data_IF_467727968333
#
_entry.id   IF_467727968333
#
_cell.length_a   1.000
_cell.length_b   1.000
_cell.length_c   1.000
_cell.angle_alpha   90.00
_cell.angle_beta   90.00
_cell.angle_gamma   90.00
#
_symmetry.space_group_name_H-M   'P 1'
#
loop_
_entity.id
_entity.type
_entity.pdbx_description
1 polymer ?
#
# COMPACT_ATOMS: atom_id res chain seq x y z
N UNK A 1 -44.20 -33.86 -16.60
CA UNK A 1 -42.65 -34.38 -16.27
C UNK A 1 -42.13 -33.55 -15.15
N UNK A 2 -41.67 -34.24 -13.95
CA UNK A 2 -41.84 -33.18 -13.07
C UNK A 2 -40.49 -32.97 -12.31
N UNK A 3 -40.25 -31.89 -11.74
CA UNK A 3 -39.32 -31.31 -11.31
C UNK A 3 -38.79 -31.44 -9.67
N UNK A 4 -37.81 -32.74 -9.98
CA UNK A 4 -37.33 -34.02 -8.82
C UNK A 4 -36.94 -32.27 -7.58
N UNK A 5 -37.65 -32.65 -6.29
CA UNK A 5 -36.66 -31.67 -4.87
C UNK A 5 -35.18 -32.03 -4.68
N UNK A 6 -34.61 -31.71 -4.41
CA UNK A 6 -32.91 -31.34 -3.57
C UNK A 6 -33.74 -31.15 -2.28
N UNK A 7 -34.00 -31.62 -1.41
CA UNK A 7 -34.02 -31.03 0.11
C UNK A 7 -32.99 -31.99 1.03
N UNK A 8 -31.95 -30.80 1.23
CA UNK A 8 -30.72 -31.77 2.01
C UNK A 8 -31.50 -31.24 3.06
N UNK A 9 -31.67 -32.63 4.01
CA UNK A 9 -31.75 -33.35 5.41
C UNK A 9 -31.13 -34.31 5.85
N UNK A 10 -30.94 -34.14 6.61
CA UNK A 10 -30.38 -35.38 7.62
C UNK A 10 -31.41 -36.24 8.25
N UNK A 11 -32.14 -37.51 7.58
CA UNK A 11 -32.94 -38.24 7.86
C UNK A 11 -32.20 -39.43 8.90
N UNK A 12 -32.40 -39.08 10.18
CA UNK A 12 -32.16 -39.81 11.15
C UNK A 12 -32.77 -41.38 10.53
N UNK A 13 -32.22 -42.43 10.34
CA UNK A 13 -32.59 -43.65 9.98
C UNK A 13 -33.36 -44.42 11.15
N UNK A 14 -34.23 -44.08 12.20
CA UNK A 14 -34.41 -44.06 13.90
C UNK A 14 -35.64 -44.34 12.88
N UNK A 15 -36.81 -44.42 11.79
CA UNK A 15 -38.05 -44.14 11.49
C UNK A 15 -37.96 -45.47 10.00
N UNK A 16 -37.43 -46.51 10.19
CA UNK A 16 -38.13 -47.80 9.47
C UNK A 16 -38.83 -48.54 10.95
N UNK A 17 -40.09 -48.35 11.14
CA UNK A 17 -40.85 -49.48 12.05
C UNK A 17 -41.68 -50.27 10.82
N UNK A 18 -41.03 -51.21 11.06
CA UNK A 18 -41.92 -53.00 10.95
C UNK A 18 -43.05 -52.32 11.53
N UNK A 19 -44.23 -52.42 11.20
CA UNK A 19 -45.81 -53.04 11.85
C UNK A 19 -45.49 -54.44 12.91
N UNK A 20 -45.96 -54.42 14.17
CA UNK A 20 -45.01 -55.41 15.03
C UNK A 20 -46.15 -56.31 15.28
N UNK A 21 -46.69 -56.53 15.09
CA UNK A 21 -48.21 -57.48 14.93
C UNK A 21 -48.36 -58.88 15.25
N UNK A 22 -46.99 -59.22 13.80
CA UNK A 22 -47.50 -60.52 13.01
C UNK A 22 -46.25 -61.20 13.22
N UNK A 23 -44.89 -60.94 13.84
CA UNK A 23 -43.89 -61.62 13.84
C UNK A 23 -43.04 -62.27 13.96
N UNK A 24 -42.87 -63.70 14.49
CA UNK A 24 -42.20 -64.99 15.43
C UNK A 24 -40.92 -64.07 16.29
N UNK A 25 -40.98 -64.41 17.28
CA UNK A 25 -39.52 -63.88 18.20
C UNK A 25 -38.47 -64.68 17.44
N UNK A 26 -38.06 -65.42 17.34
CA UNK A 26 -36.86 -65.88 16.85
C UNK A 26 -36.29 -64.47 15.38
N UNK A 27 -37.49 -64.28 15.30
CA UNK A 27 -37.13 -63.25 13.40
C UNK A 27 -36.40 -61.92 13.48
N UNK A 28 -37.10 -61.63 14.90
CA UNK A 28 -36.49 -60.18 15.40
C UNK A 28 -35.18 -60.37 16.07
N UNK A 29 -34.78 -61.31 16.78
CA UNK A 29 -33.40 -61.68 16.97
C UNK A 29 -32.14 -61.58 16.27
N UNK A 30 -32.78 -62.19 15.09
CA UNK A 30 -31.95 -62.46 14.01
C UNK A 30 -31.78 -61.16 12.87
N UNK A 31 -32.43 -60.70 12.94
CA UNK A 31 -32.97 -59.01 12.37
C UNK A 31 -32.51 -58.52 12.46
N UNK A 32 -32.45 -58.00 14.06
CA UNK A 32 -31.82 -56.51 14.48
C UNK A 32 -30.29 -57.19 15.35
N UNK A 33 -29.85 -58.48 15.38
CA UNK A 33 -28.59 -58.43 15.08
C UNK A 33 -27.97 -58.45 13.43
N UNK A 34 -28.47 -58.86 12.51
CA UNK A 34 -28.04 -58.39 10.89
C UNK A 34 -27.99 -57.32 10.60
N UNK A 35 -29.14 -55.98 11.15
CA UNK A 35 -29.46 -54.20 10.79
C UNK A 35 -27.52 -53.72 11.68
N UNK A 36 -27.50 -54.86 13.11
CA UNK A 36 -26.64 -54.03 13.75
C UNK A 36 -25.18 -54.38 13.21
N UNK A 37 -25.11 -55.26 12.45
CA UNK A 37 -23.81 -55.91 11.97
C UNK A 37 -23.27 -55.30 10.58
N UNK A 38 -24.35 -54.87 10.02
CA UNK A 38 -24.64 -53.86 8.74
C UNK A 38 -24.36 -52.82 8.58
N UNK A 39 -24.97 -52.03 9.96
CA UNK A 39 -24.49 -50.76 10.00
C UNK A 39 -23.62 -50.20 10.71
N UNK A 40 -22.57 -50.86 11.36
CA UNK A 40 -21.23 -50.86 11.53
C UNK A 40 -20.41 -50.05 10.76
N UNK A 41 -20.30 -50.88 9.42
CA UNK A 41 -19.89 -50.29 8.66
C UNK A 41 -19.93 -49.96 7.18
N UNK A 42 -20.76 -48.70 7.22
CA UNK A 42 -21.52 -47.88 6.16
C UNK A 42 -20.77 -46.57 6.01
N UNK A 43 -19.91 -45.69 5.97
CA UNK A 43 -19.52 -44.79 5.91
C UNK A 43 -20.20 -44.48 4.48
N UNK A 44 -21.29 -44.09 3.90
CA UNK A 44 -21.10 -43.63 2.54
C UNK A 44 -20.87 -42.02 2.28
N UNK A 45 -19.32 -42.17 2.24
CA UNK A 45 -18.75 -40.95 1.88
C UNK A 45 -19.36 -41.51 0.12
N UNK A 46 -20.53 -39.98 -0.34
CA UNK A 46 -21.31 -40.04 -1.43
C UNK A 46 -20.19 -39.58 -2.53
N UNK A 47 -19.07 -40.12 -2.87
CA UNK A 47 -18.38 -40.29 -4.08
C UNK A 47 -19.37 -40.25 -5.05
N UNK A 48 -19.81 -38.84 -6.08
CA UNK A 48 -20.50 -39.24 -7.02
C UNK A 48 -19.77 -40.46 -7.85
N UNK A 49 -19.94 -41.83 -8.35
CA UNK A 49 -19.41 -42.63 -8.98
C UNK A 49 -19.08 -42.28 -10.44
N UNK A 50 -19.46 -41.14 -11.10
CA UNK A 50 -18.82 -40.91 -12.62
C UNK A 50 -18.32 -39.74 -12.57
N UNK A 51 -18.28 -39.10 -11.59
CA UNK A 51 -16.89 -38.32 -11.55
C UNK A 51 -15.57 -38.58 -11.55
N UNK A 52 -15.00 -38.14 -12.81
CA UNK A 52 -13.50 -38.85 -12.94
C UNK A 52 -12.14 -36.86 -12.91
N UNK A 53 -12.87 -36.21 -13.15
CA UNK A 53 -12.30 -34.84 -13.64
C UNK A 53 -12.05 -34.06 -11.93
N UNK A 54 -10.49 -33.78 -11.90
CA UNK A 54 -10.09 -32.94 -11.16
C UNK A 54 -10.74 -31.50 -11.23
N UNK A 55 -10.71 -31.02 -10.00
CA UNK A 55 -11.11 -29.41 -9.24
C UNK A 55 -9.98 -28.56 -10.21
N UNK A 56 -10.57 -27.59 -11.09
CA UNK A 56 -9.17 -26.70 -11.56
C UNK A 56 -9.79 -24.95 -10.63
N UNK A 57 -8.45 -24.36 -10.35
CA UNK A 57 -8.72 -23.16 -10.33
C UNK A 57 -9.08 -22.12 -11.65
N UNK A 58 -10.21 -21.21 -11.26
CA UNK A 58 -10.54 -20.34 -12.31
C UNK A 58 -9.99 -18.95 -12.18
N UNK A 59 -10.32 -18.66 -11.15
CA UNK A 59 -10.15 -17.08 -10.87
C UNK A 59 -9.71 -17.05 -9.52
N UNK A 60 -8.78 -16.23 -8.99
CA UNK A 60 -8.33 -15.96 -7.36
C UNK A 60 -8.61 -13.86 -7.62
N UNK A 61 -8.65 -13.40 -6.46
CA UNK A 61 -9.19 -11.59 -6.16
C UNK A 61 -8.89 -11.51 -4.95
N UNK A 62 -8.33 -10.62 -5.15
CA UNK A 62 -8.60 -9.85 -3.80
C UNK A 62 -9.16 -8.62 -3.51
N UNK A 63 -10.16 -8.71 -2.92
CA UNK A 63 -11.14 -7.47 -3.12
C UNK A 63 -10.69 -5.92 -2.28
N UNK A 64 -10.95 -4.62 -2.69
CA UNK A 64 -10.95 -3.61 -1.97
C UNK A 64 -11.21 -3.36 -0.76
N UNK A 65 -12.53 -4.43 0.07
CA UNK A 65 -13.09 -4.19 0.42
C UNK A 65 -12.77 -4.98 2.09
N UNK A 66 -11.52 -6.20 1.28
CA UNK A 66 -11.40 -7.35 2.37
C UNK A 66 -9.81 -7.27 1.60
N UNK A 67 -8.75 -6.66 2.10
CA UNK A 67 -7.59 -6.58 1.53
C UNK A 67 -6.65 -7.85 1.98
N UNK A 68 -7.25 -8.18 3.42
CA UNK A 68 -7.16 -9.30 3.91
C UNK A 68 -7.63 -11.04 3.42
N UNK A 69 -8.02 -10.95 2.76
CA UNK A 69 -9.06 -12.36 2.01
C UNK A 69 -8.88 -12.61 0.55
N UNK A 70 -8.72 -13.67 -0.01
CA UNK A 70 -8.36 -13.91 -0.94
C UNK A 70 -10.09 -14.83 -2.09
N UNK A 71 -10.33 -14.32 -2.80
CA UNK A 71 -11.22 -14.91 -3.24
C UNK A 71 -10.79 -15.90 -4.81
N UNK A 72 -11.09 -17.36 -3.91
CA UNK A 72 -11.05 -18.12 -5.12
C UNK A 72 -12.04 -18.86 -5.50
N UNK A 73 -11.99 -19.12 -7.12
CA UNK A 73 -13.08 -19.76 -7.98
C UNK A 73 -12.39 -21.18 -8.14
N UNK A 74 -13.05 -21.63 -7.91
CA UNK A 74 -12.73 -23.16 -8.53
C UNK A 74 -13.80 -23.86 -9.67
N UNK A 75 -13.78 -24.91 -10.51
CA UNK A 75 -14.86 -25.30 -11.31
C UNK A 75 -15.97 -25.87 -10.56
N UNK A 76 -15.78 -26.43 -9.43
CA UNK A 76 -16.84 -27.30 -8.92
C UNK A 76 -16.44 -27.12 -7.15
N UNK A 77 -17.21 -27.82 -6.47
CA UNK A 77 -16.78 -27.51 -4.92
C UNK A 77 -15.68 -28.29 -4.42
N UNK A 78 -14.68 -27.72 -3.80
CA UNK A 78 -13.27 -28.44 -2.65
C UNK A 78 -13.01 -28.47 -1.75
N UNK A 79 -12.53 -29.64 -1.16
CA UNK A 79 -12.70 -29.46 0.52
C UNK A 79 -10.88 -29.37 0.62
N UNK A 80 -10.62 -27.95 0.92
CA UNK A 80 -9.13 -27.97 1.44
C UNK A 80 -8.39 -27.33 2.76
N UNK A 81 -7.31 -27.48 2.82
CA UNK A 81 -6.46 -26.77 3.78
C UNK A 81 -5.19 -26.05 3.13
N UNK A 82 -4.73 -25.51 4.19
CA UNK A 82 -3.74 -24.43 3.96
C UNK A 82 -2.15 -25.60 3.25
N UNK A 83 -2.24 -26.63 3.96
CA UNK A 83 -1.14 -27.41 3.05
C UNK A 83 -1.19 -27.58 1.33
N UNK A 84 0.25 -27.42 1.06
CA UNK A 84 0.80 -27.53 -0.14
C UNK A 84 0.32 -26.01 -0.62
N UNK A 85 -0.21 -24.95 -0.21
CA UNK A 85 -0.14 -23.61 -0.58
C UNK A 85 1.33 -22.86 -0.22
N UNK A 86 0.92 -21.81 -1.48
CA UNK A 86 2.61 -21.06 -1.29
C UNK A 86 1.60 -19.65 -1.83
N UNK A 87 2.14 -18.38 -1.44
CA UNK A 87 1.87 -17.06 -1.92
C UNK A 87 2.63 -16.58 -1.36
N UNK A 88 3.18 -15.68 -3.14
CA UNK A 88 4.26 -15.04 -3.28
C UNK A 88 4.05 -14.05 -4.04
N UNK A 89 5.05 -12.61 -4.31
CA UNK A 89 4.59 -11.61 -4.48
C UNK A 89 3.32 -10.23 -3.71
N UNK A 90 4.06 -10.64 -2.50
CA UNK A 90 3.34 -9.80 -1.80
C UNK A 90 4.61 -9.24 -0.69
N UNK A 91 3.70 -7.94 -0.24
CA UNK A 91 4.92 -7.99 1.02
C UNK A 91 5.30 -9.08 1.94
N UNK A 92 6.65 -9.07 2.84
CA UNK A 92 6.26 -10.65 3.48
C UNK A 92 5.97 -10.52 4.70
N UNK A 93 5.34 -10.10 4.69
CA UNK A 93 4.44 -9.83 6.55
C UNK A 93 3.10 -10.86 6.05
N UNK A 94 2.14 -11.03 4.80
CA UNK A 94 1.44 -11.72 4.54
C UNK A 94 1.02 -12.72 4.70
N UNK A 95 0.52 -13.87 5.15
CA UNK A 95 0.73 -15.35 5.04
C UNK A 95 -0.49 -16.10 5.12
N UNK A 96 -0.69 -17.08 4.52
CA UNK A 96 -2.19 -17.89 4.49
C UNK A 96 -2.25 -18.30 6.13
N UNK A 97 -3.43 -17.66 6.99
CA UNK A 97 -4.08 -18.46 7.96
C UNK A 97 -5.13 -19.43 8.34
N UNK A 98 -5.94 -19.79 6.91
CA UNK A 98 -6.86 -20.17 6.96
C UNK A 98 -7.46 -20.28 5.80
N UNK A 99 -8.68 -21.13 5.68
CA UNK A 99 -9.76 -21.03 4.33
C UNK A 99 -11.07 -20.90 5.03
N UNK A 100 -12.09 -20.32 4.38
CA UNK A 100 -13.60 -20.35 5.06
C UNK A 100 -14.40 -20.48 3.22
N UNK A 101 -15.48 -20.55 4.27
CA UNK A 101 -16.69 -21.64 2.40
C UNK A 101 -15.78 -23.01 2.00
N UNK A 102 -15.36 -23.50 2.55
CA UNK A 102 -14.69 -24.80 2.15
C UNK A 102 -15.82 -25.89 1.88
N UNK A 103 -15.67 -27.27 0.96
CA UNK A 103 -17.12 -27.35 0.21
C UNK A 103 -17.36 -26.96 -0.55
N UNK A 104 -16.85 -25.85 -1.12
CA UNK A 104 -18.16 -24.90 -2.02
C UNK A 104 -16.96 -24.19 -3.07
N UNK A 105 -17.42 -24.13 -4.57
CA UNK A 105 -16.60 -23.62 -5.47
C UNK A 105 -15.64 -22.16 -5.11
N UNK A 106 -16.36 -21.62 -4.37
CA UNK A 106 -16.09 -20.27 -4.38
C UNK A 106 -15.51 -20.21 -2.62
N UNK A 107 -14.16 -20.26 -2.44
CA UNK A 107 -13.34 -20.31 -1.16
C UNK A 107 -12.69 -19.17 -0.86
N UNK A 108 -12.65 -18.74 0.26
CA UNK A 108 -12.47 -17.41 0.53
C UNK A 108 -10.81 -18.17 1.62
N UNK A 109 -9.82 -17.70 0.98
CA UNK A 109 -8.12 -17.34 2.19
C UNK A 109 -8.44 -16.48 2.81
N UNK A 110 -8.07 -16.60 4.13
CA UNK A 110 -7.61 -15.71 5.29
C UNK A 110 -6.48 -15.26 4.98
N UNK A 111 -6.13 -14.05 5.44
CA UNK A 111 -4.58 -13.99 5.58
C UNK A 111 -4.28 -12.84 6.92
N UNK A 112 -3.26 -13.34 7.31
CA UNK A 112 -2.75 -12.61 9.02
C UNK A 112 -2.19 -10.80 8.67
N UNK A 113 -2.14 -11.18 7.55
CA UNK A 113 -1.86 -8.88 7.21
C UNK A 113 -2.75 -8.80 5.44
N UNK A 114 -2.66 -7.56 4.66
CA UNK A 114 -3.06 -7.08 4.16
C UNK A 114 -2.39 -7.02 2.69
N UNK A 115 -2.77 -7.47 1.98
CA UNK A 115 -2.62 -7.49 0.44
C UNK A 115 -2.50 -5.68 0.23
N UNK A 116 -1.07 -5.24 0.12
CA UNK A 116 -0.89 -3.64 -0.50
C UNK A 116 -1.12 -3.61 -1.82
N UNK A 117 -1.92 -1.93 -1.99
CA UNK A 117 -2.26 -1.61 -3.38
C UNK A 117 -1.40 -2.45 -4.64
N UNK A 118 0.02 -2.05 -4.21
CA UNK A 118 1.15 -2.63 -4.84
C UNK A 118 1.72 -3.76 -5.00
N UNK A 119 1.27 -4.82 -4.10
CA UNK A 119 1.65 -6.16 -4.76
C UNK A 119 1.32 -6.81 -5.52
N UNK A 120 1.47 -7.70 -6.13
CA UNK A 120 1.40 -8.73 -7.48
C UNK A 120 1.41 -9.65 -6.49
N UNK A 121 0.20 -10.49 -6.56
CA UNK A 121 0.25 -11.51 -5.43
C UNK A 121 -0.29 -13.00 -6.62
N UNK A 122 0.83 -13.74 -6.24
CA UNK A 122 0.74 -15.25 -6.86
C UNK A 122 0.91 -16.21 -5.99
N UNK A 123 -0.42 -17.52 -6.39
CA UNK A 123 -0.79 -18.56 -5.89
C UNK A 123 -0.35 -19.74 -6.72
N UNK A 124 0.69 -20.78 -5.57
CA UNK A 124 1.19 -22.08 -6.08
C UNK A 124 0.32 -22.96 -5.35
N UNK A 125 -0.03 -23.99 -5.87
CA UNK A 125 -0.07 -25.52 -4.87
C UNK A 125 0.80 -26.49 -5.49
N UNK A 126 1.03 -27.24 -4.41
CA UNK A 126 1.61 -28.41 -4.50
C UNK A 126 1.04 -30.02 -3.93
N UNK A 127 0.53 -30.19 -4.61
CA UNK A 127 -0.85 -31.68 -4.49
C UNK A 127 0.41 -32.73 -3.71
N UNK A 128 1.40 -32.61 -3.67
CA UNK A 128 3.04 -34.02 -3.32
C UNK A 128 2.56 -33.52 -1.60
N UNK A 129 2.49 -31.69 -0.79
CA UNK A 129 2.18 -31.84 0.40
C UNK A 129 1.03 -30.86 0.81
N UNK A 130 0.00 -31.14 0.09
CA UNK A 130 -1.04 -30.73 -0.01
C UNK A 130 -2.72 -31.91 0.29
N UNK A 131 -3.85 -31.45 0.38
CA UNK A 131 -4.83 -32.40 0.23
C UNK A 131 -6.32 -31.92 -0.19
N UNK A 132 -5.97 -31.05 -1.32
CA UNK A 132 -7.15 -30.47 -1.62
C UNK A 132 -8.41 -30.84 -2.62
N UNK A 133 -9.37 -31.63 -2.46
CA UNK A 133 -10.17 -32.75 -2.84
C UNK A 133 -11.55 -31.89 -3.29
N UNK A 134 -12.16 -32.37 -4.23
CA UNK A 134 -13.45 -32.19 -5.12
C UNK A 134 -14.55 -32.98 -3.75
N UNK A 135 -15.99 -32.91 -4.20
CA UNK A 135 -16.81 -33.92 -3.33
C UNK A 135 -16.70 -35.45 -3.80
N UNK A 136 -15.86 -35.84 -5.04
CA UNK A 136 -16.30 -37.12 -5.64
C UNK A 136 -14.75 -37.59 -5.30
N UNK A 137 -13.85 -37.06 -4.55
CA UNK A 137 -12.44 -37.02 -3.82
C UNK A 137 -11.43 -37.13 -5.05
N UNK A 138 -11.83 -36.43 -5.88
CA UNK A 138 -10.83 -36.22 -6.91
C UNK A 138 -9.94 -34.96 -6.75
N UNK A 139 -8.60 -35.44 -7.02
CA UNK A 139 -7.49 -34.12 -6.23
C UNK A 139 -7.54 -33.28 -7.54
N UNK A 140 -6.97 -31.95 -6.43
CA UNK A 140 -6.21 -30.89 -7.22
C UNK A 140 -5.42 -30.76 -8.04
N UNK A 141 -5.04 -30.53 -9.30
CA UNK A 141 -4.34 -30.79 -9.62
C UNK A 141 -3.31 -29.80 -9.72
N UNK A 142 -1.80 -29.65 -8.91
CA UNK A 142 -0.82 -29.09 -8.97
C UNK A 142 -0.50 -27.78 -9.95
N UNK A 143 -0.38 -26.61 -9.31
CA UNK A 143 -0.23 -25.21 -10.35
C UNK A 143 1.08 -24.23 -9.91
N UNK A 144 1.59 -23.17 -10.42
CA UNK A 144 2.76 -22.68 -10.62
C UNK A 144 2.28 -21.46 -10.61
N UNK A 145 2.23 -19.99 -9.39
CA UNK A 145 2.04 -18.71 -10.21
C UNK A 145 0.63 -18.44 -10.57
N UNK A 146 -0.49 -19.04 -9.89
CA UNK A 146 -1.23 -18.37 -10.50
C UNK A 146 -1.55 -17.01 -9.84
N UNK A 147 -1.71 -16.15 -11.70
CA UNK A 147 -1.87 -14.41 -11.08
C UNK A 147 -3.13 -14.19 -10.14
N UNK A 148 -2.84 -13.60 -8.78
CA UNK A 148 -4.34 -12.83 -8.58
C UNK A 148 -4.78 -11.32 -8.33
N UNK A 149 -5.40 -11.65 -9.00
CA UNK A 149 -6.33 -9.94 -9.36
C UNK A 149 -6.55 -9.35 -8.14
N UNK A 150 -5.18 -7.73 -8.02
CA UNK A 150 -5.33 -6.99 -7.13
C UNK A 150 -6.29 -6.00 -7.03
N UNK A 151 -7.35 -6.34 -6.37
CA UNK A 151 -8.27 -5.20 -6.64
C UNK A 151 -8.05 -4.01 -5.69
N UNK A 152 -7.38 -4.21 -4.71
CA UNK A 152 -7.11 -3.07 -3.55
C UNK A 152 -7.08 -1.72 -4.22
N UNK A 153 -7.64 -1.09 -3.63
CA UNK A 153 -7.24 0.62 -4.05
C UNK A 153 -6.31 1.33 -3.10
N UNK A 154 -5.47 2.19 -4.25
CA UNK A 154 -4.47 2.79 -3.21
C UNK A 154 -5.04 3.78 -2.20
N UNK A 155 -4.73 3.67 -0.56
CA UNK A 155 -5.09 4.60 0.19
C UNK A 155 -5.85 5.96 0.25
N UNK A 156 -6.72 6.95 0.14
CA UNK A 156 -6.78 7.79 -0.18
C UNK A 156 -6.41 9.05 1.07
N UNK A 157 -5.24 9.39 0.83
CA UNK A 157 -4.61 10.27 1.63
C UNK A 157 -5.30 11.38 2.08
N UNK A 158 -5.40 12.04 3.38
CA UNK A 158 -6.23 12.59 3.64
C UNK A 158 -4.99 14.03 4.34
N UNK A 159 -4.67 15.03 2.96
CA UNK A 159 -3.85 16.06 2.99
C UNK A 159 -4.66 16.70 4.03
N UNK A 160 -3.72 17.71 5.09
CA UNK A 160 -4.10 18.45 6.22
C UNK A 160 -5.24 19.87 5.83
N UNK A 161 -6.27 19.98 6.29
CA UNK A 161 -7.40 21.23 5.37
C UNK A 161 -7.18 22.58 5.37
N UNK A 162 -5.43 22.71 5.51
CA UNK A 162 -4.76 24.10 6.01
C UNK A 162 -3.00 23.76 4.97
N UNK A 163 -2.87 24.11 4.67
CA UNK A 163 -1.44 25.13 4.32
C UNK A 163 -0.76 26.11 5.07
N UNK A 164 0.67 26.37 5.32
CA UNK A 164 0.76 27.71 5.68
C UNK A 164 2.26 28.13 5.69
N UNK A 165 2.73 29.16 4.54
CA UNK A 165 3.77 29.83 5.03
C UNK A 165 4.25 30.71 5.37
N UNK A 166 5.15 31.46 5.03
CA UNK A 166 5.80 33.07 4.47
C UNK A 166 6.29 33.60 3.41
N UNK A 167 5.72 34.47 3.42
CA UNK A 167 6.39 35.00 1.65
C UNK A 167 6.97 36.40 2.34
N UNK A 168 8.42 36.86 1.37
CA UNK A 168 9.13 37.97 2.31
C UNK A 168 9.00 38.30 0.29
N UNK A 169 8.12 38.81 0.75
CA UNK A 169 7.39 40.01 -1.04
C UNK A 169 8.23 41.38 -1.45
N UNK A 170 8.56 41.88 -2.02
CA UNK A 170 9.04 43.33 -2.32
C UNK A 170 7.71 43.76 -3.50
N UNK A 171 7.73 44.86 -3.47
CA UNK A 171 6.53 45.49 -4.19
C UNK A 171 6.75 45.08 -5.95
N UNK A 172 5.38 45.03 -6.32
CA UNK A 172 5.96 44.17 -7.61
C UNK A 172 6.01 42.57 -7.68
N UNK A 173 6.28 41.89 -6.85
CA UNK A 173 6.21 40.25 -6.56
C UNK A 173 5.38 39.69 -6.59
N UNK A 174 5.36 38.99 -8.19
CA UNK A 174 4.37 37.90 -8.46
C UNK A 174 4.11 36.74 -8.00
N UNK A 175 3.76 36.03 -6.89
CA UNK A 175 3.79 35.08 -6.13
C UNK A 175 3.09 33.66 -6.62
N UNK A 176 3.35 32.80 -7.41
CA UNK A 176 2.48 31.95 -8.37
C UNK A 176 2.43 30.61 -7.74
N UNK A 177 1.58 30.14 -7.15
CA UNK A 177 1.36 28.52 -6.87
C UNK A 177 0.88 27.95 -8.12
N UNK A 178 1.60 26.49 -8.16
CA UNK A 178 1.09 25.22 -9.06
C UNK A 178 1.22 24.25 -8.47
N UNK A 179 -0.25 23.69 -8.20
CA UNK A 179 -0.41 22.56 -7.98
C UNK A 179 -1.23 21.55 -9.41
N UNK A 180 -0.75 20.10 -9.34
CA UNK A 180 -1.16 19.19 -10.43
C UNK A 180 -1.59 18.22 -9.35
N UNK A 181 -2.43 17.37 -9.97
CA UNK A 181 -3.08 16.09 -10.05
C UNK A 181 -3.95 15.84 -8.91
N UNK A 182 -4.76 16.90 -8.48
CA UNK A 182 -5.88 17.37 -7.50
C UNK A 182 -6.99 16.52 -8.34
N UNK A 183 -7.85 15.38 -7.49
CA UNK A 183 -9.04 14.93 -7.80
C UNK A 183 -10.18 16.42 -8.30
N UNK A 184 -10.51 16.41 -9.62
CA UNK A 184 -11.28 16.60 -10.04
C UNK A 184 -12.67 17.04 -9.23
N UNK A 185 -12.85 18.45 -8.87
CA UNK A 185 -14.50 19.20 -8.05
C UNK A 185 -14.00 19.73 -6.86
N UNK A 186 -12.74 19.40 -5.98
CA UNK A 186 -11.84 20.54 -5.15
C UNK A 186 -11.90 22.07 -5.81
N UNK A 187 -12.27 23.10 -4.26
CA UNK A 187 -12.21 24.18 -4.34
C UNK A 187 -11.21 24.67 -3.43
N UNK A 188 -9.80 25.17 -4.15
CA UNK A 188 -8.81 26.15 -2.61
C UNK A 188 -9.04 27.41 -2.53
N UNK A 189 -9.70 27.87 -1.32
CA UNK A 189 -8.89 29.25 -0.95
C UNK A 189 -7.81 29.78 -0.87
N UNK A 190 -6.98 30.62 -1.29
CA UNK A 190 -5.98 30.97 -1.60
C UNK A 190 -5.94 32.14 -0.60
N UNK A 191 -5.59 32.44 0.63
CA UNK A 191 -5.14 33.85 1.46
C UNK A 191 -3.60 34.26 1.16
N UNK A 192 -3.67 35.85 0.69
CA UNK A 192 -1.95 35.93 0.55
C UNK A 192 -1.26 36.31 1.43
N UNK A 193 -2.14 36.85 2.40
CA UNK A 193 -1.53 37.55 3.92
C UNK A 193 -1.78 38.90 3.84
N UNK A 194 -1.96 39.47 2.45
CA UNK A 194 -2.84 40.99 2.85
C UNK A 194 -3.88 41.43 2.66
N UNK A 195 -4.77 40.51 2.95
CA UNK A 195 -6.09 40.49 3.20
C UNK A 195 -6.98 40.47 2.14
N UNK A 196 -6.07 39.87 0.98
CA UNK A 196 -6.79 39.66 -0.25
C UNK A 196 -6.85 37.90 -0.59
N UNK A 197 -7.78 37.53 -1.15
CA UNK A 197 -7.86 35.75 -1.70
C UNK A 197 -8.36 35.72 -2.90
N UNK A 198 -7.84 34.51 -3.48
CA UNK A 198 -8.07 33.66 -4.15
C UNK A 198 -8.85 32.34 -4.30
N UNK A 199 -9.81 32.34 -5.59
CA UNK A 199 -10.19 30.55 -5.09
C UNK A 199 -9.67 29.87 -6.30
N UNK A 200 -9.03 29.09 -6.06
CA UNK A 200 -8.49 28.00 -7.20
C UNK A 200 -9.35 26.86 -7.35
N UNK A 201 -9.79 26.61 -8.51
CA UNK A 201 -10.68 25.07 -8.90
C UNK A 201 -9.96 24.30 -9.03
N UNK A 202 -9.93 22.87 -8.71
CA UNK A 202 -9.09 21.86 -8.90
C UNK A 202 -9.62 21.27 -10.26
N UNK A 203 -8.79 21.21 -10.96
CA UNK A 203 -9.39 20.68 -12.46
C UNK A 203 -9.37 18.99 -12.99
N UNK A 204 -8.27 18.44 -12.15
CA UNK A 204 -7.43 17.08 -12.37
C UNK A 204 -6.11 17.59 -13.31
N UNK A 205 -6.24 18.82 -13.63
CA UNK A 205 -5.10 18.90 -14.58
C UNK A 205 -3.96 19.82 -13.67
N UNK A 206 -2.55 20.29 -14.13
CA UNK A 206 -1.90 21.36 -13.65
C UNK A 206 -2.83 22.79 -13.41
N UNK A 207 -2.94 23.45 -12.11
CA UNK A 207 -3.41 24.53 -11.89
C UNK A 207 -2.73 25.68 -11.50
N UNK A 208 -2.84 26.51 -11.46
CA UNK A 208 -2.00 27.66 -10.96
C UNK A 208 -3.18 28.66 -10.38
N UNK A 209 -2.56 29.52 -9.58
CA UNK A 209 -3.29 30.74 -9.26
C UNK A 209 -1.81 31.70 -8.89
N UNK A 210 -1.94 32.87 -9.20
CA UNK A 210 -1.37 34.04 -8.92
C UNK A 210 -1.69 35.08 -8.43
N UNK A 211 -0.50 35.97 -7.04
CA UNK A 211 -1.07 37.34 -6.78
C UNK A 211 0.57 38.28 -6.83
N UNK A 212 -0.42 39.36 -7.22
CA UNK A 212 0.93 40.74 -6.93
C UNK A 212 0.98 41.52 -6.10
N UNK A 213 1.94 41.58 -5.04
CA UNK A 213 2.22 42.35 -3.92
C UNK A 213 2.43 43.61 -3.68
N UNK A 214 1.62 44.20 -3.82
CA UNK A 214 1.35 45.75 -4.36
C UNK A 214 2.63 46.30 -2.80
N UNK A 215 2.63 46.18 -2.19
CA UNK A 215 3.91 46.75 -1.15
C UNK A 215 5.12 45.25 -0.59
N UNK A 216 6.37 46.33 -0.32
CA UNK A 216 7.00 45.29 0.14
C UNK A 216 6.91 44.95 1.65
N UNK A 217 6.78 43.80 2.11
CA UNK A 217 6.75 43.53 3.27
C UNK A 217 6.83 41.27 3.53
N UNK A 218 6.16 41.51 4.60
CA UNK A 218 6.06 39.89 5.34
C UNK A 218 4.93 39.16 4.70
N UNK A 219 4.22 38.26 4.24
CA UNK A 219 2.16 37.89 4.00
C UNK A 219 2.60 36.17 4.55
N UNK A 220 1.68 36.29 5.18
CA UNK A 220 1.02 34.87 5.67
C UNK A 220 0.52 34.20 4.74
N UNK A 221 0.82 33.41 3.76
CA UNK A 221 0.23 32.68 2.65
C UNK A 221 -0.40 31.43 3.46
N UNK A 222 -1.30 31.64 3.20
CA UNK A 222 -2.54 30.32 3.50
C UNK A 222 -3.20 29.78 2.12
N UNK A 223 -3.44 28.44 3.05
CA UNK A 223 -4.51 27.47 1.63
C UNK A 223 -5.49 26.92 3.00
N UNK A 224 -6.96 26.86 2.38
CA UNK A 224 -8.03 25.79 2.98
C UNK A 224 -9.10 25.66 2.26
N UNK A 225 -9.17 24.63 1.96
CA UNK A 225 -9.77 23.80 1.56
C UNK A 225 -9.71 22.24 1.52
N UNK A 226 -10.90 21.23 0.52
CA UNK A 226 -10.18 20.07 0.69
C UNK A 226 -8.78 19.55 -0.56
N UNK A 227 -7.72 19.68 0.21
CA UNK A 227 -6.28 19.50 -0.19
C UNK A 227 -6.47 17.83 -0.56
N UNK A 228 -6.94 17.37 -0.67
CA UNK A 228 -7.37 15.59 -0.83
C UNK A 228 -6.22 15.66 -2.44
N UNK A 229 -5.58 14.04 -2.45
CA UNK A 229 -4.74 14.44 -3.50
C UNK A 229 -4.11 15.12 -4.11
N UNK A 230 -3.60 16.34 -3.87
CA UNK A 230 -2.58 17.25 -4.49
C UNK A 230 -1.31 16.30 -4.63
N UNK A 231 -0.83 16.20 -6.30
CA UNK A 231 -0.27 15.08 -5.94
C UNK A 231 1.19 15.93 -6.34
N UNK A 232 1.76 17.02 -7.08
CA UNK A 232 2.15 18.44 -7.44
C UNK A 232 2.47 19.30 -6.79
N UNK A 233 2.70 19.98 -5.77
CA UNK A 233 2.89 21.29 -4.96
C UNK A 233 4.18 21.69 -5.25
N UNK A 234 4.14 22.60 -6.00
CA UNK A 234 5.68 23.47 -6.78
C UNK A 234 5.49 24.88 -5.98
N UNK A 235 6.59 25.18 -5.41
CA UNK A 235 6.53 26.59 -4.50
C UNK A 235 7.90 27.04 -4.66
N UNK A 236 8.58 26.55 -6.04
CA UNK A 236 9.90 26.99 -6.61
C UNK A 236 9.60 28.53 -6.69
N UNK A 237 11.09 29.64 -6.04
CA UNK A 237 11.08 30.83 -6.65
C UNK A 237 9.94 31.75 -5.75
N UNK A 238 9.39 31.26 -4.78
CA UNK A 238 8.01 31.78 -4.07
C UNK A 238 8.68 32.91 -2.64
N UNK A 239 10.00 33.06 -2.83
CA UNK A 239 10.49 33.71 -1.81
C UNK A 239 10.45 33.76 -0.18
N UNK A 240 9.68 31.89 -0.37
CA UNK A 240 9.47 31.59 0.97
C UNK A 240 10.63 31.62 2.57
N UNK A 241 10.30 32.33 3.40
CA UNK A 241 11.13 32.55 4.33
C UNK A 241 11.13 31.77 5.60
N UNK A 242 9.66 31.25 5.66
CA UNK A 242 9.32 30.24 7.13
C UNK A 242 8.09 29.39 6.23
N UNK A 243 8.33 27.92 7.10
CA UNK A 243 6.93 27.45 7.36
C UNK A 243 6.45 27.02 8.70
N UNK A 244 4.91 27.36 8.54
CA UNK A 244 4.27 26.85 9.92
C UNK A 244 4.17 25.80 10.22
N UNK A 245 4.03 25.36 11.69
CA UNK A 245 3.79 24.07 12.03
C UNK A 245 2.77 23.36 11.47
N UNK A 246 3.07 21.60 11.01
CA UNK A 246 1.84 20.95 10.40
C UNK A 246 2.53 21.47 8.93
N UNK A 247 2.87 22.59 8.23
CA UNK A 247 2.92 22.72 6.89
C UNK A 247 3.79 21.36 6.32
N UNK A 248 3.24 20.54 5.51
CA UNK A 248 4.12 19.11 4.96
C UNK A 248 3.56 18.07 6.14
N UNK A 249 2.90 17.88 6.94
CA UNK A 249 2.09 16.84 7.45
C UNK A 249 1.19 15.87 6.78
N UNK A 250 0.99 14.80 6.77
CA UNK A 250 -0.11 14.42 5.77
C UNK A 250 -0.20 14.16 4.26
N UNK A 251 0.71 14.98 3.64
CA UNK A 251 1.43 14.88 2.49
C UNK A 251 1.45 13.95 1.66
N UNK A 252 0.72 13.17 0.47
CA UNK A 252 0.76 12.17 -0.68
C UNK A 252 1.68 12.33 -2.02
N UNK A 253 3.03 12.12 -1.59
CA UNK A 253 4.00 12.40 -2.89
C UNK A 253 4.22 10.71 -3.73
N UNK A 254 2.96 10.19 -3.91
CA UNK A 254 3.25 9.13 -4.93
C UNK A 254 4.09 9.00 -6.43
N UNK A 255 4.61 7.79 -6.52
CA UNK A 255 4.95 7.75 -7.84
C UNK A 255 5.04 8.97 -8.98
N UNK A 256 6.16 9.60 -8.92
CA UNK A 256 6.55 10.21 -10.10
C UNK A 256 6.15 11.80 -9.50
N UNK A 257 5.83 11.82 -8.54
CA UNK A 257 5.21 13.35 -8.03
C UNK A 257 6.47 14.13 -7.26
N UNK A 258 6.59 15.38 -7.28
CA UNK A 258 7.41 16.38 -6.49
C UNK A 258 6.70 17.21 -6.01
N UNK A 259 7.56 17.68 -4.80
CA UNK A 259 7.63 18.67 -3.88
C UNK A 259 8.44 19.37 -3.95
N UNK A 260 8.51 21.00 -5.03
CA UNK A 260 9.59 21.42 -5.30
C UNK A 260 9.76 22.57 -4.30
N UNK A 261 10.58 23.06 -3.87
CA UNK A 261 10.52 23.95 -2.94
C UNK A 261 12.42 25.14 -2.89
N UNK A 262 12.94 24.65 -4.28
CA UNK A 262 13.72 25.02 -4.12
C UNK A 262 13.54 26.88 -4.54
N UNK A 263 15.20 27.65 -4.69
CA UNK A 263 15.34 29.22 -5.02
C UNK A 263 14.38 29.68 -3.89
N UNK A 264 14.40 29.01 -2.37
CA UNK A 264 13.44 29.81 -1.49
C UNK A 264 13.96 30.21 -0.33
N UNK A 265 13.78 31.08 0.54
CA UNK A 265 14.81 31.75 1.53
C UNK A 265 14.62 31.22 2.71
N UNK A 266 13.99 29.70 3.43
CA UNK A 266 13.86 29.63 4.59
C UNK A 266 15.38 28.77 4.91
N UNK A 267 15.66 28.88 6.31
CA UNK A 267 16.44 28.21 7.02
C UNK A 267 16.42 27.13 7.15
N UNK A 268 15.86 26.76 7.56
CA UNK A 268 15.33 25.33 8.49
C UNK A 268 13.46 24.65 8.11
N UNK A 269 13.18 23.61 8.48
CA UNK A 269 11.85 22.94 7.93
C UNK A 269 11.35 23.22 9.51
N UNK A 270 10.14 23.30 9.57
CA UNK A 270 9.38 23.39 10.43
C UNK A 270 9.49 21.45 10.85
N UNK A 271 8.90 21.13 12.86
CA UNK A 271 9.42 19.72 12.94
C UNK A 271 8.56 18.77 12.19
N UNK A 272 7.04 19.20 12.10
CA UNK A 272 5.98 18.09 11.05
C UNK A 272 6.62 17.75 9.76
N UNK A 273 7.17 18.72 8.88
CA UNK A 273 7.68 18.04 7.68
C UNK A 273 8.04 17.15 7.72
N UNK A 274 7.50 16.35 6.54
CA UNK A 274 8.17 15.22 5.98
C UNK A 274 8.53 14.19 6.43
N UNK A 275 7.30 13.92 7.71
CA UNK A 275 7.06 12.93 8.88
C UNK A 275 6.62 11.58 8.54
N UNK A 276 5.56 11.61 7.99
CA UNK A 276 4.16 11.12 7.53
C UNK A 276 4.13 10.75 5.93
N UNK A 277 5.27 11.25 5.08
CA UNK A 277 4.76 10.95 3.35
C UNK A 277 5.52 9.04 3.62
N UNK A 278 4.74 8.61 3.70
CA UNK A 278 4.39 6.87 3.54
C UNK A 278 4.96 6.52 1.85
N UNK A 279 4.42 7.09 1.08
CA UNK A 279 4.38 6.87 0.03
C UNK A 279 5.41 7.80 -1.32
N UNK A 280 6.05 8.56 -0.44
CA UNK A 280 6.84 9.38 -1.21
C UNK A 280 8.51 8.38 -2.27
N UNK A 281 8.30 8.87 -3.45
CA UNK A 281 8.98 8.10 -4.31
C UNK A 281 10.13 8.84 -5.31
N UNK A 282 9.66 10.12 -4.85
CA UNK A 282 10.95 11.20 -5.51
C UNK A 282 10.89 12.31 -5.11
N UNK A 283 12.13 13.13 -4.72
CA UNK A 283 12.47 13.99 -3.79
C UNK A 283 13.34 14.72 -4.49
N UNK A 284 14.08 14.51 -5.96
CA UNK A 284 14.75 14.90 -6.13
C UNK A 284 14.39 16.90 -6.66
N UNK A 285 15.46 17.54 -6.29
CA UNK A 285 15.56 19.13 -6.76
C UNK A 285 14.29 19.61 -5.69
N UNK A 286 14.18 18.60 -4.87
CA UNK A 286 12.97 19.42 -3.50
C UNK A 286 13.63 20.42 -2.91
N UNK A 287 15.00 20.79 -2.19
CA UNK A 287 15.20 22.17 -2.06
C UNK A 287 16.46 22.71 -2.95
N UNK A 288 16.81 22.53 -3.99
CA UNK A 288 17.72 22.92 -5.16
C UNK A 288 17.23 24.69 -4.99
N UNK A 289 19.29 25.06 -5.14
CA UNK A 289 19.41 26.49 -4.78
C UNK A 289 18.29 27.26 -3.62
N UNK A 290 17.61 26.09 -2.53
CA UNK A 290 17.08 27.23 -0.95
C UNK A 290 18.56 27.79 -0.18
N UNK A 291 17.77 28.20 0.35
CA UNK A 291 18.66 29.30 1.75
C UNK A 291 18.56 27.86 2.74
N UNK A 292 17.98 26.62 2.80
CA UNK A 292 18.04 25.62 3.95
C UNK A 292 19.47 25.44 4.30
N UNK A 293 19.62 25.34 5.84
CA UNK A 293 20.60 24.98 6.78
C UNK A 293 21.01 23.58 7.47
N UNK A 294 19.25 23.29 7.60
CA UNK A 294 19.14 22.43 8.35
C UNK A 294 17.58 21.77 8.44
N UNK A 295 17.56 20.36 8.08
CA UNK A 295 16.36 19.50 8.36
C UNK A 295 15.94 19.39 9.51
N UNK A 296 14.77 18.97 9.42
CA UNK A 296 14.33 18.50 11.06
C UNK A 296 14.36 16.96 11.39
N UNK A 297 14.67 16.88 12.59
CA UNK A 297 14.98 15.46 13.00
C UNK A 297 14.12 14.35 12.99
N UNK A 298 12.39 14.36 12.37
CA UNK A 298 11.56 13.66 11.67
C UNK A 298 11.80 13.27 10.35
N UNK A 299 12.24 14.25 9.52
CA UNK A 299 12.70 14.24 8.07
C UNK A 299 12.91 13.30 7.47
N UNK A 300 12.15 12.28 6.49
CA UNK A 300 12.78 11.12 6.30
C UNK A 300 13.00 10.04 6.45
N UNK A 301 12.44 10.25 7.64
CA UNK A 301 12.84 8.71 8.66
C UNK A 301 11.65 7.32 8.80
N UNK A 302 10.81 7.52 8.11
CA UNK A 302 9.52 6.93 7.45
C UNK A 302 9.09 6.64 6.19
N UNK A 303 10.30 6.94 5.18
CA UNK A 303 10.00 6.85 4.32
C UNK A 303 10.83 5.71 3.83
N UNK A 304 9.93 4.30 3.41
CA UNK A 304 10.39 3.20 2.21
C UNK A 304 10.43 3.48 0.94
N UNK A 305 10.09 3.89 0.04
CA UNK A 305 9.85 3.88 -1.19
C UNK A 305 10.81 4.56 -2.06
N UNK A 306 11.21 5.59 -1.42
CA UNK A 306 12.35 6.53 -2.12
C UNK A 306 12.96 5.47 -3.38
N UNK A 307 12.57 6.18 -4.52
CA UNK A 307 13.28 5.67 -5.83
C UNK A 307 14.17 6.79 -6.31
N UNK A 308 13.91 7.99 -6.33
CA UNK A 308 15.05 9.07 -7.11
C UNK A 308 15.15 10.38 -6.16
N UNK A 309 16.10 9.99 -5.51
CA UNK A 309 17.25 11.37 -4.69
C UNK A 309 17.56 12.50 -5.94
N UNK A 310 17.93 12.20 -6.68
CA UNK A 310 19.34 12.80 -7.51
C UNK A 310 18.65 14.76 -7.35
N UNK A 311 20.20 15.35 -6.80
CA UNK A 311 20.01 16.98 -6.77
C UNK A 311 18.95 16.81 -5.70
N UNK A 312 18.25 16.31 -4.74
CA UNK A 312 17.28 16.36 -3.77
C UNK A 312 17.97 18.09 -2.62
N UNK A 313 19.56 18.24 -2.57
CA UNK A 313 19.60 19.29 -2.36
C UNK A 313 21.06 19.43 -2.81
N UNK A 314 20.74 20.82 -3.80
CA UNK A 314 21.82 21.28 -4.56
C UNK A 314 21.87 23.13 -4.48
N UNK A 315 23.11 23.20 -4.07
CA UNK A 315 23.75 24.51 -4.11
C UNK A 315 22.49 25.13 -3.13
N UNK A 316 22.41 24.09 -1.69
CA UNK A 316 21.55 24.66 -0.27
C UNK A 316 22.43 24.80 0.53
N UNK A 317 23.00 25.66 1.70
CA UNK A 317 23.68 25.79 2.66
C UNK A 317 23.66 24.84 4.05
N UNK A 318 23.47 23.41 3.60
CA UNK A 318 22.92 22.69 4.38
C UNK A 318 24.18 21.75 5.19
N UNK A 319 24.29 22.42 6.16
CA UNK A 319 25.01 22.70 7.23
C UNK A 319 25.25 20.93 8.19
N UNK A 320 24.25 20.11 8.27
CA UNK A 320 23.90 18.37 8.92
C UNK A 320 22.63 18.14 8.57
N UNK A 321 22.68 17.24 7.96
CA UNK A 321 21.46 15.84 8.23
C UNK A 321 21.07 15.27 9.36
N UNK A 322 19.24 15.15 9.29
CA UNK A 322 19.27 14.47 10.68
C UNK A 322 19.80 12.89 10.72
N UNK A 323 19.83 12.47 11.79
CA UNK A 323 20.96 11.35 12.13
C UNK A 323 19.72 10.02 12.14
N UNK A 324 18.71 10.23 11.76
CA UNK A 324 17.95 8.66 10.94
C UNK A 324 17.52 9.01 9.78
N UNK A 325 18.29 10.51 8.47
CA UNK A 325 18.01 10.26 7.49
C UNK A 325 18.06 9.17 6.62
N UNK A 326 17.32 8.80 6.21
CA UNK A 326 17.61 7.88 4.82
C UNK A 326 17.55 6.21 5.43
N UNK A 327 17.46 6.49 6.62
CA UNK A 327 17.29 4.98 7.18
C UNK A 327 16.43 3.96 6.94
N UNK A 328 15.35 4.05 6.43
CA UNK A 328 14.26 3.38 6.34
C UNK A 328 13.98 3.60 4.73
N UNK A 329 15.01 3.89 3.51
CA UNK A 329 14.82 4.25 2.15
C UNK A 329 15.37 2.49 1.50
N UNK A 330 14.12 1.79 1.24
CA UNK A 330 15.17 0.21 0.52
C UNK A 330 14.81 0.46 -0.80
N UNK A 331 14.20 1.34 -1.46
CA UNK A 331 14.01 1.38 -2.86
C UNK A 331 14.76 2.38 -3.46
N UNK A 332 16.03 2.69 -2.93
CA UNK A 332 16.57 4.22 -3.60
C UNK A 332 17.17 3.53 -5.01
N UNK A 333 17.23 3.96 -6.04
CA UNK A 333 17.69 3.60 -7.14
C UNK A 333 18.85 4.35 -8.11
N UNK A 334 18.55 5.68 -7.71
CA UNK A 334 19.14 6.86 -8.30
C UNK A 334 19.30 7.97 -7.39
N UNK A 335 20.69 8.08 -7.25
CA UNK A 335 20.59 9.40 -6.12
C UNK A 335 21.90 10.57 -6.72
N UNK A 336 22.37 10.59 -8.25
CA UNK A 336 22.85 11.41 -8.37
C UNK A 336 23.30 12.75 -7.98
N UNK A 337 24.29 13.14 -7.48
CA UNK A 337 24.26 14.92 -7.35
C UNK A 337 23.29 15.02 -6.00
N UNK A 338 22.83 14.42 -5.27
CA UNK A 338 21.51 14.13 -4.63
C UNK A 338 21.92 15.06 -3.31
N UNK A 339 22.95 15.57 -2.66
CA UNK A 339 23.76 16.36 -1.56
C UNK A 339 25.00 17.16 -2.90
N UNK A 340 24.74 17.79 -3.64
CA UNK A 340 25.26 18.58 -4.15
C UNK A 340 26.26 20.45 -3.21
N UNK A 341 27.30 20.58 -3.55
CA UNK A 341 27.51 22.01 -3.26
C UNK A 341 27.08 22.47 -1.83
N UNK A 342 26.75 21.65 -0.77
CA UNK A 342 26.00 21.82 0.56
C UNK A 342 27.13 21.71 1.05
N UNK A 343 26.90 22.39 2.44
CA UNK A 343 27.69 22.93 3.39
C UNK A 343 27.90 21.56 4.41
N UNK A 344 27.91 20.34 4.20
CA UNK A 344 27.81 19.20 5.20
C UNK A 344 29.60 19.15 5.46
N UNK A 345 29.81 18.63 6.66
CA UNK A 345 30.69 18.39 7.49
C UNK A 345 31.12 16.96 7.86
N UNK A 346 30.05 16.73 7.83
CA UNK A 346 29.84 14.43 8.18
C UNK A 346 28.43 14.27 7.99
N UNK A 347 28.23 13.12 8.36
CA UNK A 347 27.07 11.79 7.37
C UNK A 347 26.52 11.32 8.94
N UNK A 348 25.57 11.05 9.20
CA UNK A 348 25.12 10.48 10.20
C UNK A 348 25.76 9.40 9.88
N UNK A 349 25.38 8.27 10.92
CA UNK A 349 25.73 6.83 11.05
C UNK A 349 24.67 6.06 10.29
N UNK A 350 23.55 5.93 9.84
CA UNK A 350 22.84 5.32 9.23
C UNK A 350 22.52 5.56 8.05
N UNK A 351 23.01 6.79 7.49
CA UNK A 351 23.34 7.43 5.63
C UNK A 351 23.88 6.06 5.08
N UNK A 352 23.14 5.52 4.20
CA UNK A 352 23.28 5.04 2.87
C UNK A 352 23.73 3.22 3.51
N UNK A 353 23.25 3.09 5.28
CA UNK A 353 23.13 1.63 5.71
C UNK A 353 21.94 0.66 5.12
N UNK A 354 21.19 1.33 4.18
CA UNK A 354 20.12 0.33 4.35
C UNK A 354 19.55 0.97 2.17
N UNK A 355 20.23 1.04 1.52
CA UNK A 355 20.11 0.88 0.52
C UNK A 355 20.37 0.40 -0.51
N UNK A 356 19.43 -1.14 -0.84
CA UNK A 356 20.18 -2.28 -1.38
C UNK A 356 19.87 -2.27 -2.88
N UNK A 357 19.03 -1.37 -3.53
CA UNK A 357 18.91 -1.04 -4.85
C UNK A 357 19.62 0.09 -5.19
N UNK A 358 20.69 0.47 -4.65
CA UNK A 358 21.28 1.49 -5.26
C UNK A 358 22.08 1.27 -6.53
N UNK A 359 21.78 2.00 -8.05
CA UNK A 359 22.22 1.43 -9.43
C UNK A 359 23.21 2.73 -9.55
N UNK A 360 22.58 3.54 -9.68
CA UNK A 360 23.00 5.34 -9.86
C UNK A 360 23.36 6.21 -8.82
N UNK A 361 24.50 6.61 -8.45
CA UNK A 361 24.82 7.45 -7.38
C UNK A 361 26.14 8.55 -7.23
N UNK A 362 26.28 8.85 -9.03
CA UNK A 362 27.52 9.70 -9.90
C UNK A 362 27.11 11.22 -8.71
N UNK A 363 28.64 11.71 -8.37
CA UNK A 363 28.80 12.51 -7.59
C UNK A 363 27.70 12.99 -6.33
N UNK A 364 27.26 11.94 -5.94
CA UNK A 364 25.90 11.70 -5.18
C UNK A 364 25.98 13.13 -3.68
N UNK A 365 27.54 13.19 -3.08
CA UNK A 365 27.84 13.98 -2.20
C UNK A 365 29.17 15.14 -2.94
N UNK A 366 28.90 15.16 -3.86
CA UNK A 366 30.28 16.00 -4.29
C UNK A 366 29.85 17.59 -4.03
N UNK A 367 31.12 18.55 -4.15
CA UNK A 367 31.61 19.84 -3.64
C UNK A 367 30.85 19.92 -1.74
N UNK A 368 30.86 19.03 -1.33
CA UNK A 368 30.75 19.06 0.05
C UNK A 368 32.28 19.46 1.03
N UNK A 369 32.12 19.96 2.40
CA UNK A 369 33.14 19.57 3.40
C UNK A 369 33.26 18.50 4.38
N UNK A 370 33.16 17.74 3.68
CA UNK A 370 32.68 16.58 4.70
C UNK A 370 34.49 16.18 4.96
N UNK A 371 34.65 16.04 6.18
CA UNK A 371 35.80 15.47 7.00
C UNK A 371 36.18 14.32 7.67
N UNK A 372 34.67 13.68 7.91
CA UNK A 372 34.66 11.95 8.01
C UNK A 372 33.10 11.67 7.20
N UNK A 373 33.28 10.37 6.56
CA UNK A 373 32.69 9.68 6.47
C UNK A 373 32.53 8.20 6.88
N UNK A 374 31.07 8.18 7.11
CA UNK A 374 31.36 6.59 8.34
C UNK A 374 31.77 5.36 7.48
N UNK A 375 32.22 4.27 7.85
CA UNK A 375 32.10 3.15 7.06
C UNK A 375 30.94 2.08 6.80
N UNK A 376 29.79 2.60 7.80
CA UNK A 376 28.70 2.43 7.03
C UNK A 376 28.09 2.90 5.51
N UNK A 377 29.15 3.57 4.91
CA UNK A 377 28.37 3.86 3.92
C UNK A 377 29.07 3.35 2.55
N UNK A 378 30.01 2.28 2.85
CA UNK A 378 30.58 1.51 2.26
C UNK A 378 30.14 -0.08 2.24
N UNK A 379 29.75 -0.43 2.94
CA UNK A 379 29.24 -1.62 2.79
C UNK A 379 27.45 -1.78 2.33
#
# INVERSE_FOLDING_TARGET
>A
MPSGFAQVGTVPFNSLSINDTLLPTWFKHHFDAYITAVLDTVTVTGSDPGDTEPPTLQAAVVEHATPNEIQLTYSEPVVMTTAGFELTGVASTAALTGFANNGTANVTVQLDDNVAFNDVPLLSYNQSNGNTLDTADNELVAFVDFAITNNVQEPVATMPDSIQYRVAATAGFNHIIYMTGVTSGGTVRVGWGDGEFSSLTLSGAETSVSHVYTNAGQYDVSYTGALNNIRDLELNDQRIDSLYPGFGKNMDLRSGYQMLMGNNFFTSLNDSFGYDWDLITNIGQMFYNSQLRRLNDLFGVTWTQINLAGSFARNAPLEQLNDNFGINWQLLTTADQMLNACNLTALPDSFGARWPLLTTASSMLYNNHLTTVNDSFFN
#
